data_IF_074036221109
#
_entry.id   IF_074036221109
#
_cell.length_a   1.000
_cell.length_b   1.000
_cell.length_c   1.000
_cell.angle_alpha   90.00
_cell.angle_beta   90.00
_cell.angle_gamma   90.00
#
_symmetry.space_group_name_H-M   'P 1'
#
loop_
_entity.id
_entity.type
_entity.pdbx_description
1 polymer ?
#
# COMPACT_ATOMS: atom_id res chain seq x y z
N UNK A 1 32.97 29.90 42.32
CA UNK A 1 32.77 29.24 42.95
C UNK A 1 31.00 29.05 43.62
N UNK A 2 30.26 28.31 42.25
CA UNK A 2 30.40 27.20 42.44
C UNK A 2 29.35 26.78 43.38
N UNK A 3 27.93 26.66 42.44
CA UNK A 3 26.87 25.76 43.40
C UNK A 3 26.79 24.11 43.05
N UNK A 4 26.45 23.63 44.19
CA UNK A 4 26.02 22.48 44.20
C UNK A 4 24.50 22.02 44.51
N UNK A 5 24.06 21.47 43.44
CA UNK A 5 22.88 21.10 43.71
C UNK A 5 22.05 19.84 43.48
N UNK A 6 21.86 19.35 44.87
CA UNK A 6 21.67 17.53 44.97
C UNK A 6 20.85 17.02 44.09
N UNK A 7 20.87 16.18 43.19
CA UNK A 7 20.05 14.97 42.18
C UNK A 7 18.96 14.37 43.14
N UNK A 8 17.88 14.45 42.88
CA UNK A 8 16.34 14.39 43.09
C UNK A 8 16.64 12.83 42.00
N UNK A 9 16.52 11.41 42.05
CA UNK A 9 16.29 10.09 41.29
C UNK A 9 15.28 10.08 40.76
N UNK A 10 15.22 9.89 39.17
CA UNK A 10 14.27 9.24 38.19
C UNK A 10 13.89 8.08 38.94
N UNK A 11 12.21 7.82 38.97
CA UNK A 11 11.45 6.61 38.70
C UNK A 11 9.95 6.70 37.39
N UNK A 12 10.50 7.17 36.50
CA UNK A 12 10.04 6.85 35.03
C UNK A 12 9.82 5.39 34.66
N UNK A 13 9.18 4.12 34.62
CA UNK A 13 8.56 3.28 34.08
C UNK A 13 8.52 3.46 32.88
N UNK A 14 9.60 3.55 32.15
CA UNK A 14 9.60 2.82 30.02
C UNK A 14 9.06 1.75 30.02
N UNK A 15 7.61 1.38 29.87
CA UNK A 15 7.07 0.27 29.36
C UNK A 15 8.17 -0.22 27.68
N UNK A 16 9.29 -1.33 28.06
CA UNK A 16 9.62 -1.61 27.16
C UNK A 16 8.72 -2.84 26.55
N UNK A 17 7.97 -2.14 25.08
CA UNK A 17 7.64 -3.39 23.80
C UNK A 17 8.93 -3.35 23.32
N UNK A 18 9.35 -4.64 23.79
CA UNK A 18 10.23 -5.40 22.69
C UNK A 18 9.84 -5.66 21.58
N UNK A 19 9.87 -4.91 20.88
CA UNK A 19 9.88 -5.20 19.19
C UNK A 19 11.08 -5.81 18.84
N UNK A 20 10.92 -7.48 18.70
CA UNK A 20 11.97 -8.01 18.35
C UNK A 20 11.97 -7.55 16.69
N UNK A 21 13.54 -7.11 16.83
CA UNK A 21 13.71 -6.35 15.17
C UNK A 21 14.00 -7.57 14.38
N UNK A 22 13.25 -8.08 13.34
CA UNK A 22 13.60 -8.46 12.19
C UNK A 22 14.66 -8.20 11.32
N UNK A 23 16.18 -8.87 11.26
CA UNK A 23 16.77 -8.93 10.70
C UNK A 23 16.36 -9.21 9.38
N UNK A 24 16.48 -7.68 8.07
CA UNK A 24 15.82 -8.10 6.96
C UNK A 24 17.27 -7.57 6.11
N UNK A 25 17.81 -8.80 5.23
CA UNK A 25 18.86 -8.27 4.28
C UNK A 25 18.88 -7.34 3.55
N UNK A 26 20.20 -6.52 3.60
CA UNK A 26 19.81 -4.63 3.42
C UNK A 26 19.74 -4.63 1.69
N UNK A 27 18.88 -5.28 1.27
CA UNK A 27 18.75 -4.67 -0.41
C UNK A 27 18.86 -3.15 -0.65
N UNK A 28 19.38 -2.57 -1.78
CA UNK A 28 19.59 -1.33 -2.26
C UNK A 28 18.40 -0.66 -2.44
N UNK A 29 17.46 -1.35 -3.08
CA UNK A 29 16.40 -1.31 -3.50
C UNK A 29 15.49 -0.88 -2.69
N UNK A 30 15.30 -1.58 -1.19
CA UNK A 30 14.57 -1.69 0.02
C UNK A 30 15.20 -0.38 0.88
N UNK A 31 16.63 0.21 0.63
CA UNK A 31 16.99 1.25 1.53
C UNK A 31 16.10 2.50 0.68
N UNK A 32 16.34 2.56 -0.63
CA UNK A 32 15.93 3.81 -1.10
C UNK A 32 14.20 3.58 -0.63
N UNK A 33 13.75 2.59 -0.86
CA UNK A 33 11.95 2.39 -0.70
C UNK A 33 12.07 2.76 0.58
N UNK A 34 12.65 2.44 1.95
CA UNK A 34 12.50 2.98 3.42
C UNK A 34 13.06 4.51 3.39
N UNK A 35 13.94 5.40 2.58
CA UNK A 35 14.08 6.36 2.70
C UNK A 35 13.09 7.30 2.45
N UNK A 36 12.79 6.92 0.76
CA UNK A 36 11.70 7.58 0.21
C UNK A 36 10.35 8.01 1.06
N UNK A 37 9.85 6.69 1.59
CA UNK A 37 8.93 6.46 2.61
C UNK A 37 9.02 7.41 4.02
N UNK A 38 9.74 8.12 4.17
CA UNK A 38 10.49 8.87 5.56
C UNK A 38 9.87 10.46 5.26
N UNK A 39 10.19 10.79 4.31
CA UNK A 39 9.16 11.41 3.05
C UNK A 39 8.04 11.30 2.95
N UNK A 40 6.95 10.62 2.89
CA UNK A 40 6.14 10.41 2.65
C UNK A 40 4.94 11.20 4.26
N UNK A 41 3.94 11.94 4.02
CA UNK A 41 3.04 12.48 5.22
C UNK A 41 1.75 11.68 4.94
N UNK A 42 1.16 11.64 6.24
CA UNK A 42 0.18 10.49 6.27
C UNK A 42 -1.10 11.42 5.77
N UNK A 43 -1.74 11.05 5.28
CA UNK A 43 -3.31 11.85 4.79
C UNK A 43 -4.29 11.90 5.57
N UNK A 44 -5.74 12.15 5.75
CA UNK A 44 -6.46 12.31 6.52
C UNK A 44 -7.09 11.05 6.78
N UNK A 45 -7.51 10.14 5.77
CA UNK A 45 -7.66 8.59 6.51
C UNK A 45 -6.75 7.58 7.05
N UNK A 46 -5.74 8.04 7.28
CA UNK A 46 -4.72 7.17 7.64
C UNK A 46 -4.98 7.46 9.29
N UNK A 47 -5.53 8.29 10.12
CA UNK A 47 -6.05 8.37 11.20
C UNK A 47 -7.07 7.95 11.43
N UNK A 48 -7.71 7.57 10.24
CA UNK A 48 -9.24 6.54 11.03
C UNK A 48 -9.02 5.56 11.31
N UNK A 49 -9.99 4.71 12.25
CA UNK A 49 -9.68 3.57 12.91
C UNK A 49 -10.55 2.72 12.43
N UNK A 50 -9.08 1.32 12.38
CA UNK A 50 -9.23 0.33 12.25
C UNK A 50 -10.41 -0.67 12.35
N UNK A 51 -10.59 -1.43 11.31
CA UNK A 51 -12.18 -2.19 11.58
C UNK A 51 -12.31 -3.31 12.45
N UNK A 52 -12.93 -3.60 13.34
CA UNK A 52 -13.33 -4.82 14.79
C UNK A 52 -13.90 -5.91 13.95
N UNK A 53 -13.63 -6.32 13.18
CA UNK A 53 -13.96 -7.52 12.27
C UNK A 53 -12.76 -8.47 12.31
N UNK A 54 -13.18 -10.25 12.06
CA UNK A 54 -12.10 -11.00 11.98
C UNK A 54 -11.44 -10.75 10.81
N UNK A 55 -11.98 -10.68 9.67
CA UNK A 55 -11.32 -10.67 8.80
C UNK A 55 -11.13 -9.13 7.90
N UNK A 56 -9.90 -8.46 7.85
CA UNK A 56 -10.08 -6.87 7.71
C UNK A 56 -8.84 -6.77 6.63
N UNK A 57 -8.68 -6.28 5.67
CA UNK A 57 -7.83 -5.99 4.33
C UNK A 57 -7.61 -4.21 5.07
N UNK A 58 -6.55 -3.71 5.26
CA UNK A 58 -6.24 -2.33 5.45
C UNK A 58 -5.66 -2.02 4.30
N UNK A 59 -5.72 -0.98 3.31
CA UNK A 59 -4.81 -0.83 1.82
C UNK A 59 -4.49 0.19 2.01
N UNK A 60 -2.90 0.48 2.12
CA UNK A 60 -2.15 1.51 2.54
C UNK A 60 -1.25 1.99 0.93
N UNK A 61 -1.77 3.43 0.19
CA UNK A 61 -1.40 3.47 -0.88
C UNK A 61 -0.82 5.05 -0.42
N UNK A 62 0.60 4.23 -1.18
CA UNK A 62 1.83 5.84 -1.25
C UNK A 62 2.02 6.23 -2.53
N UNK A 63 1.44 7.78 -2.71
CA UNK A 63 1.78 8.78 -3.73
C UNK A 63 3.12 9.23 -4.26
N UNK A 64 4.43 8.79 -4.66
CA UNK A 64 6.01 9.19 -4.89
C UNK A 64 5.83 9.96 -6.28
N UNK A 65 4.88 10.04 -7.06
CA UNK A 65 4.68 10.76 -8.35
C UNK A 65 4.43 12.03 -8.28
N UNK A 66 4.99 13.30 -9.07
CA UNK A 66 4.48 14.54 -8.90
C UNK A 66 3.35 14.69 -9.05
N UNK A 67 2.56 13.73 -9.53
CA UNK A 67 0.74 13.79 -10.11
C UNK A 67 -0.03 13.15 -9.07
N UNK A 68 -1.11 13.82 -9.21
CA UNK A 68 -2.38 13.00 -8.31
C UNK A 68 -2.72 11.89 -8.56
N UNK A 69 -3.48 10.89 -7.78
CA UNK A 69 -4.31 10.07 -7.70
C UNK A 69 -5.45 10.70 -7.63
N UNK A 70 -6.01 9.98 -8.48
CA UNK A 70 -7.20 11.06 -9.03
C UNK A 70 -8.37 9.65 -9.16
N UNK A 71 -10.06 10.39 -9.51
CA UNK A 71 -10.74 9.50 -9.48
C UNK A 71 -10.82 8.08 -9.39
N UNK A 72 -10.45 7.77 -7.33
CA UNK A 72 -10.67 6.53 -6.51
C UNK A 72 -11.31 5.77 -7.30
N UNK A 73 -11.42 5.10 -7.29
CA UNK A 73 -12.67 3.63 -7.33
C UNK A 73 -12.72 2.42 -6.81
N UNK A 74 -13.31 1.80 -6.17
CA UNK A 74 -13.18 0.38 -5.44
C UNK A 74 -14.43 -0.23 -6.36
N UNK A 75 -14.28 -1.66 -6.63
CA UNK A 75 -15.70 -2.12 -6.72
C UNK A 75 -15.16 -3.58 -5.85
N UNK A 76 -16.01 -3.73 -4.86
CA UNK A 76 -16.60 -5.09 -4.10
C UNK A 76 -17.09 -6.01 -4.44
N UNK A 77 -16.42 -6.99 -4.63
CA UNK A 77 -17.08 -8.59 -5.23
C UNK A 77 -17.47 -9.19 -3.92
N UNK A 78 -17.10 -8.96 -2.58
CA UNK A 78 -17.09 -9.77 -1.93
C UNK A 78 -16.60 -8.78 -0.24
N UNK A 79 -17.63 -8.84 0.80
CA UNK A 79 -16.98 -7.80 2.05
C UNK A 79 -17.99 -6.63 1.91
N UNK A 80 -17.32 -5.70 2.63
CA UNK A 80 -17.92 -4.62 2.81
C UNK A 80 -16.22 -3.50 3.10
N UNK A 81 -16.69 -1.99 1.97
CA UNK A 81 -15.68 -1.26 2.60
C UNK A 81 -16.20 -0.44 4.09
N UNK A 82 -15.17 -0.07 5.09
CA UNK A 82 -15.93 0.74 6.48
C UNK A 82 -14.70 2.08 5.94
N UNK A 83 -14.46 1.92 4.96
CA UNK A 83 -13.55 3.18 4.55
C UNK A 83 -13.55 3.16 2.72
N UNK A 84 -13.43 4.14 2.32
CA UNK A 84 -13.76 4.29 0.71
C UNK A 84 -12.49 4.85 0.61
N UNK A 85 -11.22 4.16 -0.68
CA UNK A 85 -10.50 4.78 -1.58
C UNK A 85 -10.05 6.45 -1.71
N UNK A 86 -9.41 7.25 -1.63
CA UNK A 86 -9.78 8.41 -1.82
C UNK A 86 -8.91 9.10 -2.76
N UNK A 87 -8.82 10.21 -2.85
CA UNK A 87 -8.07 11.09 -3.87
C UNK A 87 -6.30 11.25 -2.87
N UNK A 88 -5.14 11.13 -3.81
CA UNK A 88 -4.06 10.97 -2.75
C UNK A 88 -3.26 12.33 -3.58
N UNK A 89 -2.80 13.24 -3.01
CA UNK A 89 -1.67 14.00 -3.72
C UNK A 89 -0.40 13.44 -3.39
N UNK A 90 0.44 13.88 -4.43
CA UNK A 90 1.73 14.18 -4.14
C UNK A 90 2.45 14.02 -2.80
N UNK A 91 3.12 13.06 -2.42
CA UNK A 91 4.06 12.66 -1.29
C UNK A 91 2.88 12.41 -0.18
N UNK A 92 1.82 12.00 -0.46
CA UNK A 92 1.12 11.47 0.73
C UNK A 92 0.82 9.99 0.74
N UNK A 93 0.94 9.28 1.26
CA UNK A 93 -0.23 8.07 1.67
C UNK A 93 -1.62 8.17 2.47
N UNK A 94 -2.81 7.30 1.65
CA UNK A 94 -3.79 7.04 2.21
C UNK A 94 -4.25 5.69 2.61
N UNK A 95 -5.27 5.31 3.41
CA UNK A 95 -5.42 4.12 3.45
C UNK A 95 -6.79 3.90 3.06
N UNK A 96 -7.55 3.02 2.60
CA UNK A 96 -8.60 2.34 2.60
C UNK A 96 -9.07 0.96 3.54
N UNK A 97 -10.13 0.80 3.99
CA UNK A 97 -10.24 -0.76 4.71
C UNK A 97 -11.42 -1.25 4.19
N UNK A 98 -11.05 -2.74 4.15
CA UNK A 98 -12.28 -3.85 3.89
C UNK A 98 -12.27 -4.48 4.72
N UNK A 99 -13.35 -5.39 5.45
CA UNK A 99 -13.59 -6.45 6.27
C UNK A 99 -14.72 -7.19 4.91
N UNK A 100 -14.79 -8.19 6.16
CA UNK A 100 -15.92 -9.32 5.60
C UNK A 100 -17.82 -8.83 6.06
N UNK A 101 -18.35 -9.01 5.70
CA UNK A 101 -19.73 -8.89 5.81
C UNK A 101 -20.34 -9.29 7.13
N UNK A 102 -21.05 -8.87 8.03
CA UNK A 102 -21.63 -9.40 9.00
C UNK A 102 -22.20 -10.40 9.45
N UNK A 103 -21.88 -11.53 10.29
CA UNK A 103 -22.33 -12.87 10.32
C UNK A 103 -21.87 -13.86 9.24
N UNK A 104 -21.27 -13.32 8.38
CA UNK A 104 -21.15 -14.52 6.72
C UNK A 104 -19.47 -15.26 7.01
N UNK A 105 -19.40 -16.32 6.60
CA UNK A 105 -18.55 -17.08 6.60
C UNK A 105 -17.47 -16.81 5.35
N UNK A 106 -17.45 -15.68 4.94
CA UNK A 106 -16.98 -15.00 3.75
C UNK A 106 -15.91 -13.86 3.68
N UNK A 107 -14.63 -13.73 3.40
CA UNK A 107 -13.67 -13.15 3.17
C UNK A 107 -14.05 -11.77 3.06
N UNK A 108 -13.18 -10.82 2.35
CA UNK A 108 -12.99 -9.75 1.28
C UNK A 108 -12.48 -9.53 0.21
N UNK A 109 -13.11 -9.50 -1.20
CA UNK A 109 -12.23 -9.60 -2.27
C UNK A 109 -12.50 -8.60 -3.03
N UNK A 110 -11.78 -7.41 -3.68
CA UNK A 110 -12.52 -6.25 -4.77
C UNK A 110 -10.95 -5.99 -5.57
N UNK A 111 -11.30 -4.99 -6.21
CA UNK A 111 -10.19 -4.39 -6.86
C UNK A 111 -10.65 -2.63 -6.73
N UNK A 112 -9.37 -1.84 -6.18
CA UNK A 112 -9.32 -0.58 -6.29
C UNK A 112 -8.40 -0.24 -7.42
N UNK A 113 -8.77 1.07 -7.45
CA UNK A 113 -7.77 2.38 -8.63
C UNK A 113 -7.89 3.64 -8.47
N UNK A 114 -6.79 4.13 -9.05
CA UNK A 114 -6.81 5.23 -9.20
C UNK A 114 -6.44 6.00 -10.77
N UNK A 115 -6.94 7.44 -11.19
CA UNK A 115 -6.16 7.64 -12.74
C UNK A 115 -5.13 8.37 -12.21
N UNK A 116 -3.78 8.32 -12.77
CA UNK A 116 -2.90 8.75 -12.56
C UNK A 116 -2.91 9.98 -13.33
N UNK A 117 -2.66 11.45 -12.48
CA UNK A 117 -2.83 12.86 -13.14
C UNK A 117 -1.74 13.35 -14.39
N UNK A 118 -1.43 12.43 -15.28
CA UNK A 118 -0.70 12.98 -16.22
C UNK A 118 -0.22 13.18 -17.49
N UNK A 119 -2.11 13.30 -17.54
CA UNK A 119 -2.39 13.77 -19.14
C UNK A 119 -2.77 12.47 -19.92
N UNK A 120 -2.23 11.31 -19.73
CA UNK A 120 -2.14 10.30 -20.20
C UNK A 120 -3.28 9.35 -20.27
N UNK A 121 -4.10 9.28 -18.43
CA UNK A 121 -5.35 8.71 -18.43
C UNK A 121 -4.77 7.47 -17.63
N UNK A 122 -3.61 7.06 -17.77
CA UNK A 122 -2.62 5.84 -16.95
C UNK A 122 -4.16 5.44 -15.57
N UNK A 123 -4.16 4.27 -15.13
CA UNK A 123 -4.76 4.04 -13.68
C UNK A 123 -4.08 3.17 -12.91
N UNK A 124 -3.33 3.17 -11.73
CA UNK A 124 -2.46 2.10 -10.66
C UNK A 124 -3.80 1.48 -10.63
N UNK A 125 -3.87 0.02 -10.31
CA UNK A 125 -4.68 -0.41 -10.38
C UNK A 125 -4.73 -1.63 -8.94
N UNK A 126 -5.15 -2.19 -7.98
CA UNK A 126 -4.80 -2.78 -6.46
C UNK A 126 -5.90 -4.37 -6.40
N UNK A 127 -5.65 -5.15 -6.42
CA UNK A 127 -6.58 -6.05 -6.37
C UNK A 127 -6.25 -6.68 -4.68
N UNK A 128 -7.06 -7.23 -4.00
CA UNK A 128 -7.20 -8.05 -2.97
C UNK A 128 -8.21 -9.16 -3.08
N UNK A 129 -7.97 -10.03 -2.48
CA UNK A 129 -8.34 -11.46 -1.42
C UNK A 129 -7.78 -11.51 -0.26
N UNK A 130 -8.70 -11.85 0.92
CA UNK A 130 -8.40 -12.20 2.18
C UNK A 130 -9.71 -12.95 2.49
N UNK A 131 -9.41 -14.30 2.95
CA UNK A 131 -10.34 -15.83 2.65
C UNK A 131 -10.53 -15.68 4.38
N UNK A 132 -11.97 -16.02 4.91
CA UNK A 132 -12.19 -16.62 6.32
C UNK A 132 -11.30 -18.19 6.73
N UNK A 133 -11.09 -18.50 5.94
CA UNK A 133 -11.00 -19.29 6.03
C UNK A 133 -9.16 -20.38 5.24
N UNK A 134 -7.82 -20.24 6.13
CA UNK A 134 -6.93 -20.38 5.82
C UNK A 134 -6.29 -21.99 5.93
N UNK A 135 -7.47 -22.55 5.64
CA UNK A 135 -7.01 -24.37 5.69
C UNK A 135 -7.55 -23.96 4.27
N UNK A 136 -7.99 -23.83 3.17
CA UNK A 136 -8.10 -23.98 1.69
C UNK A 136 -7.73 -22.89 0.75
N UNK A 137 -7.48 -21.96 1.45
CA UNK A 137 -7.15 -20.23 1.20
C UNK A 137 -5.92 -19.45 1.56
N UNK A 138 -5.90 -18.16 0.93
CA UNK A 138 -4.40 -17.66 1.27
C UNK A 138 -4.85 -16.23 0.88
N UNK A 139 -4.14 -15.04 1.67
CA UNK A 139 -3.98 -13.88 0.67
C UNK A 139 -3.70 -13.65 -0.29
N UNK A 140 -4.52 -12.91 -1.29
CA UNK A 140 -3.71 -12.65 -2.19
C UNK A 140 -3.69 -10.92 -2.61
N UNK A 141 -2.69 -10.58 -3.07
CA UNK A 141 -2.29 -9.00 -3.68
C UNK A 141 -2.23 -9.18 -5.05
N UNK A 142 -2.58 -8.39 -6.13
CA UNK A 142 -2.17 -7.83 -7.08
C UNK A 142 -1.84 -6.36 -7.21
N UNK A 143 -1.45 -6.05 -7.91
CA UNK A 143 -0.85 -4.80 -7.99
C UNK A 143 -0.98 -4.69 -10.08
N UNK A 144 -1.20 -3.83 -10.68
CA UNK A 144 -1.05 -3.28 -11.84
C UNK A 144 -1.16 -1.83 -12.01
N UNK A 145 -0.83 -1.49 -13.80
CA UNK A 145 -1.00 -0.62 -14.27
C UNK A 145 -1.83 -0.96 -15.59
N UNK A 146 -2.94 0.17 -15.84
CA UNK A 146 -3.73 0.24 -16.92
C UNK A 146 -2.79 1.62 -18.12
N UNK A 147 -3.01 0.55 -18.95
CA UNK A 147 -2.82 1.35 -20.16
C UNK A 147 -3.65 2.89 -20.53
N UNK A 148 -2.96 3.76 -21.31
CA UNK A 148 -4.15 5.21 -21.43
C UNK A 148 -5.44 5.18 -21.76
N UNK A 149 -6.35 5.04 -21.51
CA UNK A 149 -7.50 5.60 -22.17
C UNK A 149 -8.37 4.50 -21.83
N UNK A 150 -7.42 3.65 -21.27
CA UNK A 150 -8.60 1.86 -20.55
C UNK A 150 -9.38 2.82 -19.79
N UNK A 151 -10.67 2.11 -19.90
CA UNK A 151 -11.88 2.50 -19.38
C UNK A 151 -12.48 1.77 -18.06
N UNK A 152 -12.87 2.40 -16.76
CA UNK A 152 -13.14 1.81 -15.60
C UNK A 152 -13.88 0.52 -16.15
N UNK A 153 -12.98 -1.32 -16.31
CA UNK A 153 -13.37 -2.76 -16.25
C UNK A 153 -14.27 -3.11 -15.11
N UNK A 154 -15.29 -3.74 -15.43
CA UNK A 154 -15.73 -4.38 -14.27
C UNK A 154 -15.09 -5.66 -14.27
N UNK A 155 -14.40 -6.26 -14.97
CA UNK A 155 -13.50 -7.78 -14.65
C UNK A 155 -12.33 -7.27 -14.12
N UNK A 156 -11.30 -6.19 -14.09
CA UNK A 156 -9.94 -6.08 -13.23
C UNK A 156 -9.76 -7.28 -12.15
N UNK A 157 -11.05 -7.29 -10.84
CA UNK A 157 -11.30 -8.61 -10.37
C UNK A 157 -10.66 -9.66 -10.89
N UNK A 158 -11.28 -10.62 -11.63
CA UNK A 158 -11.33 -11.46 -12.16
C UNK A 158 -10.13 -11.87 -12.96
N UNK A 159 -9.68 -10.75 -13.87
CA UNK A 159 -8.58 -10.75 -14.70
C UNK A 159 -7.34 -10.90 -14.05
N UNK A 160 -6.71 -9.91 -12.62
CA UNK A 160 -5.93 -10.05 -11.46
C UNK A 160 -6.16 -11.39 -10.89
N UNK A 161 -7.03 -11.92 -10.45
CA UNK A 161 -7.38 -12.89 -9.60
C UNK A 161 -6.99 -14.38 -10.32
N UNK A 162 -7.81 -14.61 -11.53
CA UNK A 162 -7.68 -15.25 -12.15
C UNK A 162 -6.15 -15.77 -12.86
N UNK A 163 -5.26 -14.47 -12.93
CA UNK A 163 -3.67 -14.62 -13.66
C UNK A 163 -4.28 -14.32 -14.89
N UNK A 164 -5.32 -13.89 -16.22
CA UNK A 164 -5.73 -13.47 -17.38
C UNK A 164 -5.50 -12.41 -17.78
N UNK A 165 -4.13 -12.71 -18.33
CA UNK A 165 -3.34 -11.26 -19.15
C UNK A 165 -4.96 -10.72 -20.21
N UNK A 166 -4.91 -9.03 -20.54
CA UNK A 166 -5.85 -8.39 -21.44
C UNK A 166 -6.06 -7.14 -21.19
N UNK A 167 -7.04 -6.86 -21.92
CA UNK A 167 -7.69 -5.55 -21.69
C UNK A 167 -7.05 -3.88 -21.38
N UNK A 168 -5.71 -4.23 -22.21
CA UNK A 168 -5.01 -2.88 -21.50
C UNK A 168 -4.11 -3.34 -19.98
N UNK A 169 -4.48 -3.83 -19.23
CA UNK A 169 -4.05 -4.12 -17.87
C UNK A 169 -2.85 -5.19 -17.60
N UNK A 170 -1.48 -4.57 -17.38
CA UNK A 170 -0.61 -4.84 -16.48
C UNK A 170 -0.83 -5.13 -15.95
N UNK A 171 -0.39 -6.45 -15.54
CA UNK A 171 -0.18 -6.54 -13.56
C UNK A 171 0.36 -7.88 -12.87
N UNK A 172 0.83 -7.86 -11.71
CA UNK A 172 1.43 -9.19 -11.27
C UNK A 172 0.46 -9.11 -9.83
N UNK A 173 0.69 -10.24 -9.79
CA UNK A 173 0.21 -10.99 -8.22
C UNK A 173 0.61 -11.79 -7.76
N UNK A 174 0.70 -12.09 -6.34
CA UNK A 174 1.10 -13.28 -5.33
C UNK A 174 0.12 -13.64 -4.26
N UNK A 175 0.33 -14.84 -3.70
CA UNK A 175 -0.26 -15.25 -2.99
C UNK A 175 0.82 -14.70 -1.45
N UNK A 176 -0.33 -14.82 -0.52
CA UNK A 176 0.78 -14.83 1.00
C UNK A 176 0.20 -15.41 1.66
N UNK A 177 0.88 -16.65 2.32
CA UNK A 177 0.26 -17.72 3.25
C UNK A 177 1.91 -17.33 4.25
N UNK A 178 2.55 -18.18 3.80
CA UNK A 178 3.57 -18.32 4.87
C UNK A 178 5.26 -17.16 4.36
N UNK A 179 4.69 -16.75 2.83
CA UNK A 179 5.89 -15.79 2.56
C UNK A 179 5.34 -14.62 1.94
N UNK A 180 5.90 -13.66 2.59
CA UNK A 180 5.48 -11.94 2.15
C UNK A 180 5.80 -11.44 1.09
N UNK A 181 6.41 -11.75 -0.27
CA UNK A 181 7.13 -11.40 -1.54
C UNK A 181 6.52 -10.02 -1.99
N UNK A 182 7.29 -9.24 -2.11
CA UNK A 182 7.02 -8.00 -2.59
C UNK A 182 6.29 -8.40 -4.20
N UNK A 183 5.66 -7.59 -4.75
CA UNK A 183 5.44 -7.92 -6.04
C UNK A 183 5.56 -5.80 -6.72
N UNK A 184 6.00 -5.97 -7.90
CA UNK A 184 6.48 -4.87 -9.00
C UNK A 184 5.73 -5.44 -9.90
N UNK A 185 5.34 -4.49 -11.02
CA UNK A 185 5.43 -4.06 -12.38
C UNK A 185 5.61 -2.75 -13.11
N UNK A 186 6.15 -2.32 -13.66
CA UNK A 186 6.02 -1.37 -14.60
C UNK A 186 5.87 -1.24 -15.56
N UNK A 187 5.62 0.06 -16.38
CA UNK A 187 5.04 -0.03 -17.84
C UNK A 187 5.87 1.03 -18.91
N UNK A 188 6.89 1.29 -18.21
CA UNK A 188 8.02 2.24 -18.14
C UNK A 188 7.69 3.54 -18.18
N UNK A 189 7.33 3.97 -18.16
CA UNK A 189 6.84 5.73 -17.24
C UNK A 189 6.83 5.48 -15.39
N UNK A 190 5.44 4.46 -15.45
CA UNK A 190 5.14 4.49 -13.47
C UNK A 190 5.38 2.72 -13.37
N UNK A 191 5.85 2.97 -12.28
CA UNK A 191 6.30 1.82 -11.53
C UNK A 191 5.26 1.38 -9.88
N UNK A 192 4.51 0.04 -9.88
CA UNK A 192 3.36 0.19 -9.10
C UNK A 192 4.13 -1.17 -8.16
N UNK A 193 4.67 -1.10 -6.72
CA UNK A 193 4.78 -2.21 -6.07
C UNK A 193 3.90 -2.55 -4.71
N UNK A 194 3.59 -3.88 -4.45
CA UNK A 194 2.76 -4.08 -3.34
C UNK A 194 3.41 -5.16 -2.65
N UNK A 195 2.93 -5.19 -1.05
CA UNK A 195 3.53 -6.41 -0.44
C UNK A 195 2.00 -6.00 0.90
N UNK A 196 1.67 -7.80 1.03
CA UNK A 196 0.45 -7.82 2.28
C UNK A 196 1.23 -8.70 2.90
N UNK A 197 0.48 -8.49 4.33
CA UNK A 197 0.60 -9.81 5.42
C UNK A 197 -0.28 -10.88 4.98
N UNK A 198 0.14 -11.99 5.86
CA UNK A 198 -0.65 -13.48 5.29
C UNK A 198 -1.68 -13.52 6.65
N UNK A 199 -1.61 -12.40 7.78
CA UNK A 199 -3.32 -12.91 8.93
C UNK A 199 -4.53 -12.22 8.26
N UNK A 200 -5.70 -12.68 8.67
CA UNK A 200 -6.99 -12.43 8.62
C UNK A 200 -7.06 -10.86 8.93
N UNK A 201 -6.59 -10.53 9.65
CA UNK A 201 -6.18 -8.61 10.06
C UNK A 201 -4.57 -8.90 9.38
N UNK A 202 -5.19 -7.85 7.96
CA UNK A 202 -3.63 -7.90 7.33
C UNK A 202 -3.62 -6.49 7.13
N UNK A 203 -2.39 -6.06 6.66
CA UNK A 203 -2.18 -4.53 6.02
C UNK A 203 -1.70 -5.08 4.72
N UNK A 204 -1.80 -4.11 3.59
CA UNK A 204 -1.11 -4.44 2.09
C UNK A 204 -0.56 -2.98 2.15
N UNK A 205 0.50 -2.87 1.56
CA UNK A 205 1.23 -1.17 1.11
C UNK A 205 1.33 -1.59 -0.22
N UNK A 206 1.07 -0.28 -0.84
CA UNK A 206 1.52 -0.18 -2.08
C UNK A 206 1.84 1.20 -2.19
N UNK A 207 3.05 1.12 -3.30
CA UNK A 207 3.47 2.41 -3.66
C UNK A 207 3.49 2.55 -4.91
N UNK A 208 2.96 3.82 -5.49
CA UNK A 208 2.84 4.16 -6.80
C UNK A 208 4.11 5.27 -7.37
N UNK A 209 5.33 5.14 -7.94
CA UNK A 209 5.91 5.80 -8.21
C UNK A 209 6.49 6.02 -9.91
N UNK A 210 7.35 6.74 -9.95
CA UNK A 210 7.89 7.01 -11.87
C UNK A 210 8.77 5.96 -11.78
N UNK A 211 8.80 5.95 -13.00
CA UNK A 211 10.12 5.34 -13.55
C UNK A 211 11.35 6.54 -13.55
N UNK A 212 11.08 7.37 -13.70
CA UNK A 212 12.25 8.72 -14.51
C UNK A 212 12.04 9.57 -12.54
N UNK A 213 12.93 9.86 -12.64
CA UNK A 213 13.56 11.06 -11.38
C UNK A 213 12.73 12.24 -11.37
N UNK A 214 12.34 13.31 -12.65
CA UNK A 214 11.77 14.24 -13.02
C UNK A 214 10.44 14.16 -12.90
N UNK A 215 9.82 13.37 -12.87
CA UNK A 215 8.57 13.12 -12.48
C UNK A 215 8.04 12.46 -10.76
N UNK A 216 9.13 12.21 -10.09
CA UNK A 216 9.39 12.43 -8.55
C UNK A 216 8.52 13.24 -7.72
N UNK A 217 8.18 13.23 -6.82
CA UNK A 217 7.79 14.34 -5.80
C UNK A 217 8.63 15.23 -5.41
N UNK A 218 8.84 16.14 -5.28
CA UNK A 218 9.99 16.83 -5.11
C UNK A 218 10.24 16.63 -3.32
N UNK A 219 9.39 16.38 -2.71
CA UNK A 219 10.31 15.89 -1.17
C UNK A 219 10.82 14.54 -1.15
N UNK A 220 10.47 13.98 -2.23
CA UNK A 220 11.29 12.41 -2.43
C UNK A 220 11.94 12.32 -2.82
N UNK A 221 12.28 13.36 -4.36
CA UNK A 221 13.59 13.77 -4.91
C UNK A 221 14.86 14.11 -3.81
N UNK A 222 14.25 14.86 -3.28
CA UNK A 222 15.14 16.05 -1.80
C UNK A 222 15.70 14.86 -0.75
N UNK A 223 14.52 14.06 -0.47
CA UNK A 223 14.64 12.74 0.51
C UNK A 223 15.67 11.65 -0.24
N UNK A 224 16.15 11.54 -1.28
CA UNK A 224 16.74 10.24 -1.89
C UNK A 224 18.65 11.01 -2.16
N UNK A 225 18.17 12.07 -2.34
CA UNK A 225 19.49 12.88 -2.69
C UNK A 225 20.11 13.57 -1.76
N UNK A 226 19.76 13.90 -0.59
CA UNK A 226 20.22 13.90 0.61
C UNK A 226 21.23 12.31 1.25
N UNK A 227 20.38 11.42 0.84
CA UNK A 227 21.28 9.88 1.12
C UNK A 227 22.05 9.53 0.20
N UNK A 228 22.07 10.29 -1.12
CA UNK A 228 23.11 9.70 -1.96
C UNK A 228 22.50 8.22 -2.35
N UNK A 229 21.29 8.27 -2.08
CA UNK A 229 20.42 7.93 -3.70
C UNK A 229 20.02 7.38 -4.84
N UNK A 230 19.89 8.68 -5.28
CA UNK A 230 20.20 9.38 -6.42
C UNK A 230 20.67 10.25 -6.83
#
# INVERSE_FOLDING_TARGET
MEASCTLFLVVLVASMAYSSAVKIPINWADLRVTAASTSIESGATMMTAEASYRVVCTIEVENWTKYNLVNPHATIKKGELQSSPVLIRPTLREKFTAHKSYWGFSGTYGVASWRIDDGEGRRAVVMWSCPYNFWWHSNYLGVGLAEPATERHRDWFHQMYNDVNGNGLRFVRSRYDKHTPTIRTNDGKFEITGIMGTAHRTRARVIVRPVFEDDLAPNISDALRKRNLI
#
